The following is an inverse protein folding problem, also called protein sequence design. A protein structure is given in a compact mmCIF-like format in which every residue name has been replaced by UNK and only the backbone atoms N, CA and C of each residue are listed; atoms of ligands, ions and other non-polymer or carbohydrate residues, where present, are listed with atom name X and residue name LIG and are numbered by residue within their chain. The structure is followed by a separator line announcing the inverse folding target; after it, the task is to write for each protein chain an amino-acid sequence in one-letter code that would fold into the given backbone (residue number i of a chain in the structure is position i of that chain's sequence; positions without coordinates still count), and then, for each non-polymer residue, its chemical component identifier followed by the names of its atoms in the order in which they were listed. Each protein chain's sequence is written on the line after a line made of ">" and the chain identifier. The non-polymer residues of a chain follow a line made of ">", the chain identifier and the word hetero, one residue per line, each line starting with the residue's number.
data_IF_511367149621
#
_entry.id   IF_511367149621
#
_cell.length_a   1.000
_cell.length_b   1.000
_cell.length_c   1.000
_cell.angle_alpha   90.00
_cell.angle_beta   90.00
_cell.angle_gamma   90.00
#
_symmetry.space_group_name_H-M   'P 1'
#
loop_
_entity.id
_entity.type
_entity.pdbx_description
1 polymer ?
#
# COMPACT_ATOMS: atom_id res chain seq x y z
N UNK A 1 14.54 -9.03 -4.98
CA UNK A 1 13.41 -8.81 -4.85
C UNK A 1 12.31 -8.39 -5.68
N UNK A 2 11.32 -8.84 -6.07
CA UNK A 2 10.39 -8.84 -7.34
C UNK A 2 9.80 -6.97 -6.64
N UNK A 3 9.42 -6.34 -7.68
CA UNK A 3 8.95 -4.97 -7.18
C UNK A 3 8.04 -4.89 -7.82
N UNK A 4 6.74 -4.45 -7.46
CA UNK A 4 5.38 -4.20 -8.04
C UNK A 4 5.80 -2.90 -8.19
N UNK A 5 5.57 -2.17 -9.66
CA UNK A 5 5.18 -1.10 -9.92
C UNK A 5 4.18 -0.11 -10.58
N UNK A 6 3.69 0.74 -9.90
CA UNK A 6 2.18 1.16 -10.35
C UNK A 6 2.27 2.34 -11.11
N UNK A 7 2.14 3.02 -11.81
CA UNK A 7 1.42 4.15 -12.51
C UNK A 7 0.46 4.78 -12.12
N UNK A 8 0.63 6.08 -11.08
CA UNK A 8 -0.79 6.39 -11.11
C UNK A 8 -1.47 7.64 -12.02
N UNK A 9 -2.87 6.72 -12.32
CA UNK A 9 -3.88 7.59 -12.80
C UNK A 9 -3.49 9.23 -13.04
N UNK A 10 -3.82 9.52 -11.43
CA UNK A 10 -3.66 10.94 -10.98
C UNK A 10 -2.39 11.28 -10.38
N UNK A 11 -1.31 12.01 -11.30
CA UNK A 11 -0.34 12.32 -10.24
C UNK A 11 -0.63 12.83 -8.84
N UNK A 12 0.24 12.90 -8.02
CA UNK A 12 0.00 13.02 -6.49
C UNK A 12 1.11 14.07 -6.35
N UNK A 13 0.62 15.43 -6.21
CA UNK A 13 1.74 16.58 -5.58
C UNK A 13 1.73 16.39 -4.14
N UNK A 14 2.71 16.20 -3.51
CA UNK A 14 3.33 15.40 -2.15
C UNK A 14 3.31 16.50 -1.31
N UNK A 15 4.89 17.03 -2.02
CA UNK A 15 5.14 18.52 -2.08
C UNK A 15 5.11 19.65 -2.75
N UNK A 16 5.63 20.52 -2.46
CA UNK A 16 5.78 21.46 -3.68
C UNK A 16 7.06 21.10 -4.75
N UNK A 17 7.83 20.52 -3.96
CA UNK A 17 9.15 20.25 -5.03
C UNK A 17 8.96 18.62 -5.69
N UNK A 18 7.65 17.50 -5.19
CA UNK A 18 7.58 16.27 -5.20
C UNK A 18 6.41 16.11 -5.38
N UNK A 19 6.21 15.63 -6.96
CA UNK A 19 5.20 14.92 -7.27
C UNK A 19 5.88 13.54 -7.65
N UNK A 20 4.71 12.75 -7.29
CA UNK A 20 4.55 11.28 -7.09
C UNK A 20 3.69 10.74 -8.43
N UNK A 21 4.04 10.17 -9.51
CA UNK A 21 3.72 9.46 -10.82
C UNK A 21 3.40 7.95 -10.30
N UNK A 22 4.50 7.49 -9.60
CA UNK A 22 4.35 5.84 -9.71
C UNK A 22 4.53 5.24 -8.13
N UNK A 23 3.96 4.47 -7.85
CA UNK A 23 4.50 3.45 -6.42
C UNK A 23 5.01 2.58 -6.80
N UNK A 24 6.18 2.18 -5.99
CA UNK A 24 6.80 0.98 -6.49
C UNK A 24 6.92 0.22 -4.77
N UNK A 25 5.97 -1.12 -4.65
CA UNK A 25 5.74 -1.93 -4.26
C UNK A 25 6.78 -3.16 -3.75
N UNK A 26 7.41 -3.40 -2.20
CA UNK A 26 8.33 -4.54 -2.02
C UNK A 26 7.40 -5.46 -1.53
N UNK A 27 7.53 -6.54 -1.65
CA UNK A 27 6.62 -8.01 -1.31
C UNK A 27 6.88 -8.67 -0.50
N UNK A 28 7.76 -8.05 0.69
CA UNK A 28 8.11 -8.85 1.95
C UNK A 28 7.59 -8.07 2.91
N UNK A 29 7.38 -8.27 4.58
CA UNK A 29 6.41 -7.62 5.63
C UNK A 29 7.59 -8.07 6.27
N UNK A 30 7.67 -7.55 7.68
CA UNK A 30 8.39 -7.65 8.46
C UNK A 30 6.91 -8.16 9.69
N UNK A 31 7.51 -9.01 10.76
CA UNK A 31 6.15 -9.24 11.84
C UNK A 31 6.46 -7.77 12.55
N UNK A 32 6.59 -7.08 12.47
CA UNK A 32 6.72 -5.58 12.78
C UNK A 32 5.77 -4.78 12.40
N UNK A 33 5.68 -5.40 10.87
CA UNK A 33 4.83 -4.57 10.03
C UNK A 33 3.32 -4.98 10.05
N UNK A 34 3.53 -6.44 10.04
CA UNK A 34 2.20 -7.22 10.32
C UNK A 34 1.11 -6.64 11.78
N UNK A 35 1.95 -6.46 12.85
CA UNK A 35 1.61 -5.75 13.80
C UNK A 35 1.15 -4.32 13.77
N UNK A 36 1.58 -3.47 12.74
CA UNK A 36 1.27 -1.92 12.52
C UNK A 36 -0.33 -2.28 11.66
N UNK A 37 -0.35 -3.33 10.95
CA UNK A 37 -1.37 -3.60 10.12
C UNK A 37 -2.57 -3.87 10.94
N UNK A 38 -2.55 -4.91 11.84
CA UNK A 38 -3.49 -5.38 12.79
C UNK A 38 -4.26 -4.39 14.02
N UNK A 39 -3.58 -3.41 14.15
CA UNK A 39 -4.01 -2.18 15.28
C UNK A 39 -4.57 -1.58 14.68
N UNK A 40 -4.69 -1.06 13.11
CA UNK A 40 -5.50 -0.53 12.55
C UNK A 40 -7.30 -0.56 12.45
N UNK A 41 -7.91 0.42 12.89
CA UNK A 41 -9.46 0.26 12.44
C UNK A 41 -10.06 0.48 11.77
N UNK A 42 -11.06 -0.53 10.99
CA UNK A 42 -11.42 -0.22 9.41
C UNK A 42 -10.89 -1.10 8.33
N UNK A 43 -11.38 -1.48 7.21
CA UNK A 43 -11.03 -1.71 6.19
C UNK A 43 -9.99 -0.72 5.37
N UNK A 44 -10.05 0.87 4.99
CA UNK A 44 -9.87 1.94 4.25
C UNK A 44 -8.53 2.11 5.26
N UNK A 45 -8.60 2.67 6.77
CA UNK A 45 -7.29 2.79 7.59
C UNK A 45 -6.10 1.67 6.96
N UNK A 46 -6.85 0.17 7.36
CA UNK A 46 -5.80 -1.05 6.80
C UNK A 46 -5.25 -0.59 5.86
N UNK A 47 -5.92 -0.58 5.18
CA UNK A 47 -5.62 -0.33 3.47
C UNK A 47 -4.34 1.00 3.45
N UNK A 48 -5.08 1.63 3.61
CA UNK A 48 -3.97 2.78 3.58
C UNK A 48 -2.55 2.68 4.38
N UNK A 49 -2.65 2.00 5.02
CA UNK A 49 -1.77 1.79 6.43
C UNK A 49 -0.70 0.53 5.68
N UNK A 50 -1.22 -0.50 4.88
CA UNK A 50 -0.51 -1.62 4.08
C UNK A 50 0.08 -1.18 2.74
N UNK A 51 -0.33 0.30 2.54
CA UNK A 51 -0.06 0.21 1.01
C UNK A 51 1.31 1.27 1.41
N UNK A 52 0.97 1.88 2.35
CA UNK A 52 2.08 3.23 2.93
C UNK A 52 3.63 1.72 3.30
N UNK A 53 3.29 0.49 4.00
CA UNK A 53 4.31 -0.24 4.69
C UNK A 53 4.67 -0.57 3.16
N UNK A 54 4.16 -1.03 2.01
CA UNK A 54 4.67 -1.49 1.28
C UNK A 54 5.52 -0.98 0.39
N UNK A 55 4.75 0.45 0.01
CA UNK A 55 6.06 1.21 -1.15
C UNK A 55 6.96 1.81 0.12
N UNK A 56 6.74 1.98 1.48
CA UNK A 56 7.61 2.76 1.85
C UNK A 56 7.38 4.50 2.31
N UNK A 57 5.99 4.44 1.38
CA UNK A 57 6.14 5.97 1.29
C UNK A 57 4.87 6.45 2.68
N UNK A 58 4.86 7.57 2.91
CA UNK A 58 4.29 8.26 4.16
C UNK A 58 2.37 8.06 3.69
N UNK A 59 1.80 7.73 4.86
CA UNK A 59 0.73 7.44 4.97
C UNK A 59 -0.48 8.24 3.95
N UNK A 60 -0.30 9.76 4.71
CA UNK A 60 -1.11 10.87 4.52
C UNK A 60 -0.30 11.02 2.90
N UNK A 61 0.54 10.54 1.74
CA UNK A 61 0.87 10.32 1.11
C UNK A 61 -0.91 9.12 0.11
N UNK A 62 -0.61 8.23 0.81
CA UNK A 62 -1.39 7.48 0.17
C UNK A 62 -3.28 7.75 0.53
N UNK A 63 -3.41 8.31 1.42
CA UNK A 63 -4.70 9.47 1.76
C UNK A 63 -5.15 10.29 0.98
N UNK A 64 -4.31 10.92 -0.08
CA UNK A 64 -4.24 11.73 -1.07
C UNK A 64 -4.20 11.52 -2.69
N UNK A 65 -3.94 9.90 -2.78
CA UNK A 65 -4.52 8.99 -3.71
C UNK A 65 -5.78 9.32 -4.13
N UNK A 66 -6.02 9.11 -5.55
CA UNK A 66 -7.24 9.24 -5.75
C UNK A 66 -8.23 7.65 -5.50
N UNK A 67 -9.78 7.54 -5.08
CA UNK A 67 -9.70 6.31 -4.64
C UNK A 67 -9.59 5.32 -5.62
N UNK A 68 -9.85 5.73 -6.88
CA UNK A 68 -9.83 4.46 -8.07
C UNK A 68 -7.94 4.05 -7.93
N UNK A 69 -6.87 5.02 -7.58
CA UNK A 69 -5.44 4.45 -7.90
C UNK A 69 -5.26 3.95 -6.32
N UNK A 70 -5.99 3.73 -5.17
CA UNK A 70 -5.85 3.50 -4.06
C UNK A 70 -6.28 1.74 -4.24
N UNK A 71 -8.19 1.63 -4.39
CA UNK A 71 -8.32 0.37 -4.66
C UNK A 71 -7.45 -0.49 -6.10
N UNK A 72 -6.75 0.06 -6.89
CA UNK A 72 -6.24 -0.04 -7.98
C UNK A 72 -4.62 -0.94 -7.52
N UNK A 73 -3.99 -0.08 -6.40
CA UNK A 73 -2.20 -0.23 -6.13
C UNK A 73 -3.31 -1.80 -5.12
N UNK A 74 -4.11 -1.74 -4.37
CA UNK A 74 -4.98 -2.81 -3.51
C UNK A 74 -5.12 -4.03 -4.37
N UNK A 75 -5.29 -3.82 -5.23
CA UNK A 75 -5.61 -5.12 -6.03
C UNK A 75 -4.60 -5.96 -6.74
N UNK A 76 -3.59 -4.98 -6.95
CA UNK A 76 -2.37 -5.41 -7.19
C UNK A 76 -1.25 -6.02 -6.36
N UNK A 77 -1.20 -5.86 -5.42
CA UNK A 77 -0.99 -6.28 -4.36
C UNK A 77 -1.19 -7.80 -3.33
N UNK A 78 -2.80 -7.34 -4.21
CA UNK A 78 -3.37 -8.44 -3.27
C UNK A 78 -3.09 -10.19 -2.95
N UNK A 79 -2.38 -10.81 -4.72
CA UNK A 79 -1.85 -12.22 -4.86
C UNK A 79 -0.82 -11.85 -3.31
N UNK A 80 0.13 -10.93 -3.78
CA UNK A 80 1.25 -11.47 -2.43
C UNK A 80 0.95 -11.65 -1.03
N UNK A 81 0.31 -10.86 -0.82
CA UNK A 81 -0.42 -10.63 0.72
C UNK A 81 -1.30 -11.92 0.88
N UNK A 82 -2.06 -12.79 -0.05
CA UNK A 82 -1.84 -14.14 0.15
C UNK A 82 -1.12 -14.93 0.86
N UNK A 83 0.00 -15.15 -0.18
CA UNK A 83 1.17 -15.88 0.06
C UNK A 83 1.83 -15.35 2.00
N UNK A 84 1.52 -13.93 1.85
CA UNK A 84 2.32 -13.78 3.51
C UNK A 84 1.15 -13.96 4.68
N UNK A 85 0.17 -13.48 4.64
CA UNK A 85 -1.22 -13.57 5.64
C UNK A 85 -1.41 -14.79 6.36
N UNK A 86 -1.10 -16.01 5.00
CA UNK A 86 -1.31 -17.66 5.48
C UNK A 86 -2.43 -17.20 4.86
N UNK A 87 -3.21 -18.54 4.32
CA UNK A 87 -4.78 -19.12 4.04
C UNK A 87 -5.09 -19.14 5.87
N UNK A 88 -5.29 -18.06 6.40
CA UNK A 88 -5.85 -18.55 7.52
C UNK A 88 -7.58 -18.39 7.43
N UNK A 89 -7.57 -19.84 6.71
CA UNK A 89 -9.11 -20.85 6.68
C UNK A 89 -9.30 -21.88 7.97
N UNK A 90 -9.90 -20.96 8.97
CA UNK A 90 -10.68 -21.77 9.30
C UNK A 90 -11.45 -21.25 10.39
#
# INVERSE_FOLDING_TARGET
>A
MDKIIYTLDTPVQFTPSRRVEELSFKTDMSVRDLRRLEGQQGSVGAGATLLSLLSGEPVELIDALSAHDFFKAQEMIRPFLKTILGTGAN
#
